data_IF_370915446157
#
_entry.id   IF_370915446157
#
_cell.length_a   1.000
_cell.length_b   1.000
_cell.length_c   1.000
_cell.angle_alpha   90.00
_cell.angle_beta   90.00
_cell.angle_gamma   90.00
#
_symmetry.space_group_name_H-M   'P 1'
#
loop_
_entity.id
_entity.type
_entity.pdbx_description
1 polymer ?
#
# COMPACT_ATOMS: atom_id res chain seq x y z
N UNK A 1 13.28 0.51 6.49
CA UNK A 1 12.39 -0.52 6.12
C UNK A 1 10.84 0.27 6.22
N UNK A 2 10.14 -0.63 5.06
CA UNK A 2 8.85 -0.15 5.51
C UNK A 2 8.50 -1.47 4.98
N UNK A 3 6.77 -2.25 5.20
CA UNK A 3 6.30 -2.93 4.58
C UNK A 3 4.67 -2.67 4.44
N UNK A 4 3.76 -3.19 3.54
CA UNK A 4 2.75 -3.07 2.42
C UNK A 4 2.25 -4.35 2.99
N UNK A 5 0.68 -4.33 3.23
CA UNK A 5 -0.23 -5.54 3.03
C UNK A 5 -1.28 -5.27 2.64
N UNK A 6 -2.16 -5.92 1.76
CA UNK A 6 -3.65 -6.46 2.03
C UNK A 6 -4.09 -6.98 2.71
N UNK A 7 -5.40 -6.76 3.40
CA UNK A 7 -6.00 -7.65 4.49
C UNK A 7 -6.96 -8.75 3.34
N UNK A 8 -7.20 -8.54 2.35
CA UNK A 8 -7.73 -9.19 1.64
C UNK A 8 -7.55 -9.40 -0.01
N UNK A 9 -6.67 -8.72 -0.61
CA UNK A 9 -5.92 -8.95 -1.76
C UNK A 9 -6.82 -8.13 -2.79
N UNK A 10 -7.45 -7.01 -2.39
CA UNK A 10 -8.65 -6.42 -3.18
C UNK A 10 -9.51 -6.13 -1.96
N UNK A 11 -10.75 -5.38 -3.36
CA UNK A 11 -11.98 -4.66 -2.98
C UNK A 11 -12.93 -5.79 -2.33
N UNK A 12 -13.14 -6.12 -1.48
CA UNK A 12 -14.13 -7.34 -1.27
C UNK A 12 -15.48 -6.27 -0.81
N UNK A 13 -16.62 -7.52 -1.57
CA UNK A 13 -18.27 -6.59 -1.37
C UNK A 13 -18.54 -7.51 0.02
N UNK A 14 -19.14 -6.27 0.63
CA UNK A 14 -19.52 -6.49 2.14
C UNK A 14 -20.44 -7.23 2.39
N UNK A 15 -21.68 -7.94 1.44
CA UNK A 15 -22.94 -8.40 1.67
C UNK A 15 -22.57 -9.72 0.66
N UNK A 16 -21.48 -10.05 0.00
CA UNK A 16 -21.67 -11.09 -0.91
C UNK A 16 -20.37 -11.26 -0.84
N UNK A 17 -20.25 -12.62 -0.49
CA UNK A 17 -18.58 -13.59 -0.33
C UNK A 17 -18.22 -14.02 -1.55
N UNK A 18 -19.53 -14.35 -2.74
CA UNK A 18 -19.70 -15.04 -3.91
C UNK A 18 -19.13 -13.76 -4.85
N UNK A 19 -19.12 -12.47 -5.12
CA UNK A 19 -18.57 -11.43 -6.20
C UNK A 19 -16.78 -11.62 -5.42
N UNK A 20 -15.93 -11.89 -6.39
CA UNK A 20 -14.93 -11.66 -7.01
C UNK A 20 -14.20 -10.28 -6.22
N UNK A 21 -12.82 -10.54 -5.90
CA UNK A 21 -12.44 -9.24 -5.55
C UNK A 21 -11.85 -8.48 -6.29
N UNK A 22 -12.07 -7.78 -6.59
CA UNK A 22 -11.83 -6.16 -7.19
C UNK A 22 -10.57 -5.84 -6.86
N UNK A 23 -9.33 -5.91 -7.58
CA UNK A 23 -7.88 -5.90 -7.66
C UNK A 23 -8.05 -4.20 -7.84
N UNK A 24 -6.86 -3.58 -7.19
CA UNK A 24 -6.43 -2.42 -7.20
C UNK A 24 -4.61 -2.25 -7.51
N UNK A 25 -4.33 -0.93 -8.56
CA UNK A 25 -3.11 -1.13 -7.79
C UNK A 25 -2.54 0.30 -7.17
N UNK A 26 -1.57 0.25 -6.26
CA UNK A 26 -1.38 0.86 -5.60
C UNK A 26 0.64 1.56 -6.08
N UNK A 27 0.31 2.95 -6.11
CA UNK A 27 1.29 3.85 -6.25
C UNK A 27 2.51 4.62 -4.72
N UNK A 28 3.35 4.14 -4.69
CA UNK A 28 3.71 4.54 -3.23
C UNK A 28 4.99 5.48 -3.68
N UNK A 29 5.20 6.37 -3.42
CA UNK A 29 5.92 7.24 -3.38
C UNK A 29 7.00 7.95 -2.28
N UNK A 30 7.99 8.25 -2.32
CA UNK A 30 8.32 8.47 -0.68
C UNK A 30 9.87 9.06 -1.42
N UNK A 31 9.46 10.36 -2.55
CA UNK A 31 10.55 10.69 -3.01
C UNK A 31 12.05 11.16 -2.11
N UNK A 32 12.00 11.51 -0.83
CA UNK A 32 13.15 11.98 0.13
C UNK A 32 14.01 10.75 0.58
N UNK A 33 13.40 9.06 -0.06
CA UNK A 33 14.32 8.26 0.41
C UNK A 33 14.21 7.16 -0.90
N UNK A 34 14.12 7.91 -2.19
CA UNK A 34 14.50 7.34 -3.42
C UNK A 34 13.14 5.69 -3.48
N UNK A 35 12.05 5.17 -2.98
CA UNK A 35 11.19 4.72 -3.26
C UNK A 35 10.31 5.53 -4.10
N UNK A 36 9.74 4.76 -5.34
CA UNK A 36 9.22 4.83 -6.20
C UNK A 36 8.68 3.37 -6.82
N UNK A 37 7.42 2.79 -5.97
CA UNK A 37 6.70 1.54 -5.97
C UNK A 37 5.47 1.50 -6.53
N UNK A 38 5.00 0.21 -7.76
CA UNK A 38 3.63 0.21 -8.12
C UNK A 38 3.38 -1.20 -7.43
N UNK A 39 2.65 -1.24 -7.24
CA UNK A 39 2.28 -2.77 -6.10
C UNK A 39 0.31 -3.12 -6.89
N UNK A 40 0.58 -4.16 -7.04
CA UNK A 40 -0.65 -4.86 -7.27
C UNK A 40 -1.61 -5.05 -5.94
N UNK A 41 -2.43 -4.88 -5.36
CA UNK A 41 -3.68 -5.44 -4.40
C UNK A 41 -3.30 -6.83 -4.39
N UNK A 42 -3.42 -7.71 -5.15
CA UNK A 42 -3.46 -9.35 -5.16
C UNK A 42 -1.97 -9.85 -4.72
N UNK A 43 -1.18 -9.51 -5.49
CA UNK A 43 0.42 -9.45 -4.48
C UNK A 43 1.02 -8.96 -3.44
N UNK A 44 0.26 -8.14 -2.76
CA UNK A 44 0.35 -7.78 -1.59
C UNK A 44 -0.29 -8.36 -0.20
N UNK A 45 -1.32 -9.81 -0.43
CA UNK A 45 -1.92 -10.74 0.63
C UNK A 45 -0.66 -10.86 1.93
N UNK A 46 -0.08 -11.03 1.27
CA UNK A 46 1.31 -11.43 2.25
C UNK A 46 2.14 -10.11 2.51
N UNK A 47 3.00 -9.46 3.66
CA UNK A 47 3.89 -8.50 3.65
C UNK A 47 4.73 -8.12 2.79
N UNK A 48 4.71 -7.72 1.87
CA UNK A 48 5.73 -6.86 0.94
C UNK A 48 6.31 -5.91 1.52
N UNK A 49 8.18 -6.24 1.73
CA UNK A 49 9.21 -5.28 2.23
C UNK A 49 9.66 -4.54 0.70
N UNK A 50 9.32 -3.18 1.36
CA UNK A 50 10.48 -1.80 0.32
C UNK A 50 11.42 -1.55 1.31
N UNK A 51 12.65 -1.72 0.41
CA UNK A 51 13.70 -0.60 1.01
C UNK A 51 14.14 -0.38 0.65
N UNK A 52 14.34 1.27 1.50
CA UNK A 52 14.58 2.41 1.49
C UNK A 52 16.09 2.97 1.37
N UNK A 53 16.36 3.86 0.52
CA UNK A 53 18.15 4.46 0.17
C UNK A 53 17.81 4.53 1.61
N UNK A 54 19.02 3.70 2.80
CA UNK A 54 19.43 4.48 3.96
C UNK A 54 17.81 4.37 4.86
N UNK A 55 18.20 5.09 6.08
CA UNK A 55 17.29 5.64 6.72
C UNK A 55 15.91 6.30 6.64
N UNK A 56 15.37 6.11 7.00
CA UNK A 56 13.99 6.77 7.08
C UNK A 56 14.07 7.72 8.30
N UNK A 57 13.91 9.32 7.69
CA UNK A 57 13.87 10.35 8.85
C UNK A 57 12.25 10.00 9.23
N UNK A 58 12.15 10.61 10.30
CA UNK A 58 10.56 10.98 11.18
C UNK A 58 9.91 11.77 10.36
N UNK A 59 10.93 13.03 9.48
CA UNK A 59 10.40 14.10 8.59
C UNK A 59 9.68 13.64 7.31
N UNK A 60 9.56 12.48 7.18
CA UNK A 60 9.57 11.97 5.32
C UNK A 60 8.38 11.88 5.79
N UNK A 61 8.06 12.45 4.47
CA UNK A 61 6.93 12.79 3.93
C UNK A 61 6.67 11.45 2.30
N UNK A 62 5.56 10.80 2.18
CA UNK A 62 5.17 10.02 1.12
C UNK A 62 3.74 10.55 0.70
N UNK A 63 3.65 9.46 -0.15
CA UNK A 63 2.61 9.98 -0.76
C UNK A 63 1.84 8.78 -1.67
N UNK A 64 0.70 8.09 -0.98
CA UNK A 64 0.00 6.44 -0.96
C UNK A 64 -0.81 6.85 -2.36
N UNK A 65 -0.68 6.39 -3.77
CA UNK A 65 -2.00 6.31 -4.96
C UNK A 65 -2.78 5.29 -4.96
N UNK A 66 -3.87 5.11 -4.89
CA UNK A 66 -4.39 4.17 -4.87
C UNK A 66 -5.66 4.43 -6.71
N UNK A 67 -5.64 3.27 -7.71
CA UNK A 67 -6.08 3.63 -8.70
C UNK A 67 -7.37 2.21 -8.90
N UNK A 68 -8.46 2.24 -9.30
CA UNK A 68 -9.23 0.94 -9.66
C UNK A 68 -9.28 0.89 -10.92
N UNK A 69 -8.68 0.12 -11.89
CA UNK A 69 -8.62 -0.13 -13.41
C UNK A 69 -9.84 -0.42 -13.91
N UNK A 70 -10.46 -1.31 -12.53
CA UNK A 70 -11.69 -1.34 -13.08
C UNK A 70 -12.85 -1.22 -12.06
N UNK A 71 -13.84 -0.60 -13.23
CA UNK A 71 -15.31 -0.32 -12.52
C UNK A 71 -15.56 -1.34 -11.65
N UNK A 72 -16.48 -1.38 -10.65
CA UNK A 72 -17.22 -2.10 -9.54
C UNK A 72 -18.29 -2.92 -10.57
N UNK A 73 -18.69 -4.37 -10.50
CA UNK A 73 -19.56 -4.70 -11.12
C UNK A 73 -20.96 -4.44 -10.21
N UNK A 74 -21.15 -4.65 -9.01
CA UNK A 74 -22.31 -5.08 -8.44
C UNK A 74 -22.17 -3.76 -7.69
N UNK A 75 -23.80 -3.31 -7.32
CA UNK A 75 -23.93 -2.15 -6.45
C UNK A 75 -24.25 -2.53 -5.13
N UNK A 76 -23.58 -1.69 -4.38
CA UNK A 76 -22.72 -2.10 -2.52
C UNK A 76 -21.93 -1.47 -2.17
N UNK A 77 -21.38 -1.65 -1.05
CA UNK A 77 -20.11 -1.18 -0.31
C UNK A 77 -19.14 -2.40 -0.97
N UNK A 78 -17.98 -1.92 -0.69
CA UNK A 78 -16.99 -2.73 -1.29
C UNK A 78 -15.50 -2.16 -0.67
N UNK A 79 -15.30 -2.82 0.64
CA UNK A 79 -13.71 -2.79 1.09
C UNK A 79 -12.71 -3.57 1.26
N UNK A 80 -11.30 -2.61 1.67
CA UNK A 80 -10.39 -3.64 1.68
C UNK A 80 -9.62 -2.45 3.19
N UNK A 81 -8.64 -3.14 3.34
CA UNK A 81 -7.65 -2.74 4.34
C UNK A 81 -5.82 -2.87 4.17
N UNK A 82 -5.17 -2.03 3.73
CA UNK A 82 -4.07 -1.43 3.13
C UNK A 82 -3.24 -1.23 4.54
N UNK A 83 -2.93 -2.08 5.31
CA UNK A 83 -1.79 -2.34 6.41
C UNK A 83 0.03 -1.89 6.12
N UNK A 84 0.13 -0.72 6.56
CA UNK A 84 1.73 -0.01 6.05
C UNK A 84 2.41 0.12 7.38
N UNK A 85 3.54 -1.25 7.94
CA UNK A 85 4.56 -1.03 8.69
C UNK A 85 5.66 -0.11 8.04
N UNK A 86 6.11 1.01 9.13
CA UNK A 86 7.20 1.92 8.93
C UNK A 86 8.25 1.96 10.46
N UNK A 87 9.58 1.58 9.91
CA UNK A 87 10.68 1.67 11.02
C UNK A 87 11.47 2.43 10.80
N UNK A 88 10.85 4.15 11.45
CA UNK A 88 11.50 5.26 11.11
C UNK A 88 12.44 5.41 12.43
N UNK A 89 14.08 6.03 11.77
CA UNK A 89 14.85 6.22 12.41
C UNK A 89 15.41 7.76 12.75
N UNK A 90 16.03 8.00 13.99
CA UNK A 90 16.08 9.00 15.09
C UNK A 90 17.57 9.62 14.11
N UNK A 91 18.44 8.92 13.11
CA UNK A 91 19.59 9.39 12.89
C UNK A 91 19.15 10.24 11.55
N UNK A 92 18.48 11.53 12.14
CA UNK A 92 18.87 12.38 11.27
C UNK A 92 20.54 13.57 11.57
N UNK A 93 21.30 13.98 10.92
CA UNK A 93 21.98 14.74 10.81
C UNK A 93 23.21 14.29 11.94
N UNK A 94 24.39 13.76 11.00
CA UNK A 94 26.19 14.26 11.64
C UNK A 94 26.20 15.61 11.36
N UNK A 95 26.06 16.72 12.89
CA UNK A 95 26.58 17.62 13.00
C UNK A 95 26.43 18.86 11.64
#
# INVERSE_FOLDING_TARGET
MLTIRSKYGGLKHEDNELVNLTHYSINLDVSSINIATELNSEDITTPVQIDSFGAIPFSTIGELGVTLEHGLLYAGYYKDVIEIDIYPSINNVTK
#
